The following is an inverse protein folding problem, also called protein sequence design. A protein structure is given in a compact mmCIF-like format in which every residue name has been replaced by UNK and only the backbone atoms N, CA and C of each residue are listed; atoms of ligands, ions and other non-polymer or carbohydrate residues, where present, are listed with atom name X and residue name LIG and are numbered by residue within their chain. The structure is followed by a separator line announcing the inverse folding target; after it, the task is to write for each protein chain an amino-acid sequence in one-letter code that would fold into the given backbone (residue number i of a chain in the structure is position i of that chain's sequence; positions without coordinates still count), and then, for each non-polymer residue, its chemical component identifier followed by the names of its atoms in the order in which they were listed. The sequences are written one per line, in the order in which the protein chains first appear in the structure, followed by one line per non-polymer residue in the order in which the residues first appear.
data_IF_694208040653
#
_entry.id   IF_694208040653
#
_cell.length_a   1.000
_cell.length_b   1.000
_cell.length_c   1.000
_cell.angle_alpha   90.00
_cell.angle_beta   90.00
_cell.angle_gamma   90.00
#
_symmetry.space_group_name_H-M   'P 1'
#
loop_
_entity.id
_entity.type
_entity.pdbx_description
1 polymer ?
#
# COMPACT_ATOMS: atom_id res chain seq x y z
N UNK A 1 1.24 -28.73 48.54
CA UNK A 1 0.03 -27.45 49.10
C UNK A 1 1.49 -26.03 48.52
N UNK A 2 1.89 -26.16 47.10
CA UNK A 2 2.89 -25.14 46.90
C UNK A 2 2.62 -24.86 44.83
N UNK A 3 2.12 -24.41 44.07
CA UNK A 3 1.87 -24.20 43.05
C UNK A 3 2.38 -23.01 42.56
N UNK A 4 3.46 -23.39 41.73
CA UNK A 4 4.01 -21.55 41.34
C UNK A 4 3.02 -21.10 40.14
N UNK A 5 2.48 -19.91 40.51
CA UNK A 5 1.58 -19.79 39.16
C UNK A 5 2.67 -18.99 38.34
N UNK A 6 2.81 -19.34 37.15
CA UNK A 6 3.65 -18.78 35.99
C UNK A 6 2.72 -17.51 35.56
N UNK A 7 3.43 -16.47 35.31
CA UNK A 7 2.91 -15.37 35.31
C UNK A 7 3.37 -15.25 33.53
N UNK A 8 1.87 -14.90 32.82
CA UNK A 8 1.66 -15.13 31.42
C UNK A 8 1.86 -13.31 31.04
N UNK A 9 2.71 -13.03 30.06
CA UNK A 9 3.03 -11.67 29.79
C UNK A 9 1.83 -11.59 29.11
N UNK A 10 1.27 -10.59 29.70
CA UNK A 10 -0.30 -9.51 29.47
C UNK A 10 -0.03 -9.03 27.88
N UNK A 11 -0.89 -9.67 26.97
CA UNK A 11 -1.55 -9.01 25.94
C UNK A 11 -1.98 -7.84 25.73
N UNK A 12 -0.95 -7.17 25.04
CA UNK A 12 -0.95 -5.29 24.72
C UNK A 12 -2.66 -5.06 24.25
N UNK A 13 -3.11 -4.26 24.81
CA UNK A 13 -4.46 -3.77 24.97
C UNK A 13 -4.91 -3.77 22.85
N UNK A 14 -5.68 -4.80 22.64
CA UNK A 14 -6.54 -4.78 21.02
C UNK A 14 -7.20 -3.41 20.86
N UNK A 15 -6.93 -2.51 20.09
CA UNK A 15 -7.89 -1.35 19.88
C UNK A 15 -9.40 -1.91 19.97
N UNK A 16 -10.35 -0.97 20.09
CA UNK A 16 -11.96 -1.48 20.29
C UNK A 16 -12.27 -1.11 18.89
N UNK A 17 -12.20 -2.36 17.91
CA UNK A 17 -12.62 -2.67 16.86
C UNK A 17 -11.75 -3.22 15.92
N UNK A 18 -10.36 -3.14 16.10
CA UNK A 18 -9.33 -3.70 15.49
C UNK A 18 -9.69 -5.19 15.09
N UNK A 19 -9.84 -5.65 13.59
CA UNK A 19 -9.58 -7.33 13.71
C UNK A 19 -8.45 -8.09 14.31
N UNK A 20 -9.38 -8.78 15.37
CA UNK A 20 -8.08 -9.57 15.78
C UNK A 20 -7.09 -10.75 14.73
N UNK A 21 -5.63 -10.71 14.67
CA UNK A 21 -5.07 -11.70 14.19
C UNK A 21 -4.97 -12.79 14.82
N UNK A 22 -4.94 -14.21 14.23
CA UNK A 22 -5.38 -15.20 14.74
C UNK A 22 -3.62 -15.88 15.16
N UNK A 23 -3.30 -16.13 15.82
CA UNK A 23 -2.15 -16.43 16.28
C UNK A 23 -1.32 -17.30 15.11
N UNK A 24 -0.37 -17.34 14.88
CA UNK A 24 0.55 -18.09 13.72
C UNK A 24 0.04 -17.57 12.39
N UNK A 25 -1.57 -16.70 11.98
CA UNK A 25 -1.62 -16.40 10.39
C UNK A 25 -0.13 -15.94 9.86
N UNK A 26 0.46 -14.84 10.47
CA UNK A 26 1.32 -13.88 9.83
C UNK A 26 2.36 -14.67 9.51
N UNK A 27 3.19 -15.95 10.43
CA UNK A 27 4.02 -16.69 9.57
C UNK A 27 3.63 -17.95 8.81
N UNK A 28 2.47 -18.06 8.70
CA UNK A 28 1.95 -19.43 7.82
C UNK A 28 2.09 -18.79 6.47
N UNK A 29 1.63 -17.26 6.49
CA UNK A 29 1.31 -16.91 5.35
C UNK A 29 2.05 -16.04 4.79
N UNK A 30 3.39 -15.73 5.50
CA UNK A 30 4.83 -15.62 4.48
C UNK A 30 5.55 -16.77 4.51
N UNK A 31 5.29 -17.68 4.78
CA UNK A 31 5.88 -18.80 4.53
C UNK A 31 5.14 -19.34 2.78
N UNK A 32 4.00 -19.73 2.81
CA UNK A 32 3.55 -19.42 1.49
C UNK A 32 3.60 -18.41 0.47
N UNK A 33 3.63 -17.60 0.66
CA UNK A 33 3.99 -15.97 0.00
C UNK A 33 5.97 -16.35 -0.89
N UNK A 34 6.30 -16.87 0.17
CA UNK A 34 7.79 -17.89 -0.15
C UNK A 34 8.00 -18.75 -1.75
N UNK A 35 6.48 -19.50 -1.32
CA UNK A 35 6.49 -20.89 -2.43
C UNK A 35 5.80 -20.16 -3.65
N UNK A 36 5.29 -18.70 -4.05
CA UNK A 36 4.91 -17.85 -4.66
C UNK A 36 3.27 -16.96 -4.08
N UNK A 37 3.16 -16.21 -4.94
CA UNK A 37 2.20 -15.07 -4.83
C UNK A 37 0.76 -15.66 -4.05
N UNK A 38 0.30 -15.20 -3.26
CA UNK A 38 -1.02 -15.06 -2.46
C UNK A 38 -1.83 -14.29 -3.31
N UNK A 39 -2.47 -14.36 -3.63
CA UNK A 39 -3.81 -13.75 -4.23
C UNK A 39 -4.78 -13.84 -3.27
N UNK A 40 -4.93 -12.46 -2.64
CA UNK A 40 -6.10 -12.26 -1.70
C UNK A 40 -7.50 -12.05 -2.72
N UNK A 41 -8.65 -12.37 -2.24
CA UNK A 41 -9.95 -12.21 -3.25
C UNK A 41 -9.75 -10.64 -3.27
N UNK A 42 -11.00 -10.22 -4.55
CA UNK A 42 -11.50 -8.62 -4.92
C UNK A 42 -12.45 -8.63 -4.18
N UNK A 43 -12.24 -7.37 -3.60
CA UNK A 43 -13.45 -6.40 -2.45
C UNK A 43 -13.43 -5.19 -3.13
N UNK A 44 -14.55 -4.83 -2.80
CA UNK A 44 -15.07 -3.36 -3.37
C UNK A 44 -14.18 -2.45 -2.62
N UNK A 45 -14.08 -1.01 -3.39
CA UNK A 45 -13.97 -0.12 -2.03
C UNK A 45 -14.96 -0.17 -0.87
N UNK A 46 -16.10 -0.28 -0.83
CA UNK A 46 -16.90 0.29 0.00
C UNK A 46 -17.12 -1.20 1.29
N UNK A 47 -16.63 -2.77 0.77
CA UNK A 47 -16.22 -3.81 1.61
C UNK A 47 -14.94 -3.52 2.46
N UNK A 48 -14.20 -2.72 1.90
CA UNK A 48 -12.64 -2.60 2.37
C UNK A 48 -12.85 -1.88 3.79
N UNK A 49 -13.70 -0.23 3.17
CA UNK A 49 -13.86 0.41 3.87
C UNK A 49 -14.37 -0.16 4.99
N UNK A 50 -15.34 -0.79 5.17
CA UNK A 50 -16.23 -1.30 5.79
C UNK A 50 -15.92 -2.02 6.91
N UNK A 51 -14.45 -2.47 6.68
CA UNK A 51 -13.30 -3.54 7.70
C UNK A 51 -11.99 -2.45 8.02
N UNK A 52 -12.12 -1.48 7.73
CA UNK A 52 -11.24 -0.42 8.19
C UNK A 52 -9.77 -0.37 7.51
N UNK A 53 -10.09 -1.37 5.89
CA UNK A 53 -8.79 -1.76 4.91
C UNK A 53 -9.14 -0.18 4.14
N UNK A 54 -7.74 0.17 3.54
CA UNK A 54 -7.32 1.27 2.84
C UNK A 54 -8.52 2.59 2.93
N UNK A 55 -8.75 2.49 4.10
CA UNK A 55 -9.43 4.36 4.63
C UNK A 55 -8.76 5.38 4.11
N UNK A 56 -7.19 5.50 4.86
CA UNK A 56 -6.57 6.73 4.43
C UNK A 56 -6.13 6.98 3.36
N UNK A 57 -6.27 5.81 2.17
CA UNK A 57 -5.77 5.97 1.04
C UNK A 57 -6.74 6.46 0.07
N UNK A 58 -8.67 6.15 0.47
CA UNK A 58 -9.23 6.67 -0.54
C UNK A 58 -9.46 8.01 -0.90
N UNK A 59 -10.09 8.26 -2.08
CA UNK A 59 -10.24 10.01 -2.74
C UNK A 59 -11.52 10.50 -2.23
N UNK A 60 -12.21 9.44 -2.24
CA UNK A 60 -13.80 10.06 -1.79
C UNK A 60 -14.23 8.30 -0.59
N UNK A 61 -14.97 8.89 0.63
CA UNK A 61 -15.39 7.95 0.83
C UNK A 61 -16.64 7.47 0.57
N UNK A 62 -16.96 5.96 0.23
CA UNK A 62 -18.95 5.45 -0.10
C UNK A 62 -19.37 6.25 1.03
N UNK A 63 -20.27 5.71 0.27
CA UNK A 63 -21.66 6.70 0.88
C UNK A 63 -21.94 6.03 2.12
N UNK A 64 -23.32 6.31 2.84
CA UNK A 64 -23.34 5.11 4.16
C UNK A 64 -24.37 4.24 3.52
N UNK A 65 -25.28 4.70 2.71
CA UNK A 65 -26.12 2.99 1.89
C UNK A 65 -24.82 2.31 1.41
N UNK A 66 -23.62 2.57 0.70
CA UNK A 66 -22.94 1.96 -0.26
C UNK A 66 -22.22 0.86 1.26
N UNK A 67 -22.03 1.71 2.20
CA UNK A 67 -21.20 1.15 3.14
C UNK A 67 -22.07 -0.11 4.07
N UNK A 68 -23.53 -0.21 4.26
CA UNK A 68 -24.27 -0.52 4.44
C UNK A 68 -24.28 -2.25 3.68
N UNK A 69 -24.72 -1.95 2.38
CA UNK A 69 -25.18 -2.91 1.45
C UNK A 69 -23.15 -3.82 1.62
N UNK A 70 -22.23 -2.89 1.36
CA UNK A 70 -21.19 -4.11 2.31
C UNK A 70 -20.68 -4.70 3.21
N UNK A 71 -21.59 -3.85 4.42
CA UNK A 71 -21.26 -4.88 5.33
C UNK A 71 -22.22 -6.20 5.15
N UNK A 72 -23.70 -6.49 4.60
CA UNK A 72 -24.48 -6.77 4.38
C UNK A 72 -23.71 -8.32 3.62
N UNK A 73 -23.44 -7.50 2.90
CA UNK A 73 -22.14 -8.52 1.48
C UNK A 73 -21.53 -9.23 2.55
N UNK A 74 -20.62 -8.91 2.93
CA UNK A 74 -19.64 -9.44 3.95
C UNK A 74 -20.26 -10.48 5.03
N UNK A 75 -21.42 -10.08 5.58
CA UNK A 75 -22.22 -10.96 6.34
C UNK A 75 -22.59 -11.93 5.81
N UNK A 76 -23.25 -11.58 4.62
CA UNK A 76 -23.76 -12.91 3.72
C UNK A 76 -22.77 -13.96 3.87
N UNK A 77 -21.66 -13.66 3.08
CA UNK A 77 -20.82 -14.49 2.60
C UNK A 77 -19.53 -14.89 4.04
N UNK A 78 -20.23 -14.43 5.20
CA UNK A 78 -19.35 -14.95 6.53
C UNK A 78 -18.16 -14.54 6.45
N UNK A 79 -17.51 -13.44 5.63
CA UNK A 79 -16.30 -12.75 6.04
C UNK A 79 -16.48 -11.98 6.75
N UNK A 80 -17.80 -11.52 7.38
CA UNK A 80 -17.25 -10.52 8.51
C UNK A 80 -18.84 -11.24 9.40
N UNK A 81 -17.91 -11.51 10.89
CA UNK A 81 -19.29 -12.11 11.85
C UNK A 81 -18.94 -10.97 12.97
N UNK A 82 -20.22 -11.28 13.76
CA UNK A 82 -20.23 -11.15 15.34
C UNK A 82 -18.98 -11.40 16.14
N UNK A 83 -17.97 -11.06 16.57
CA UNK A 83 -17.34 -11.65 17.63
C UNK A 83 -17.83 -11.82 19.02
N UNK A 84 -17.07 -12.75 20.07
CA UNK A 84 -17.41 -13.56 20.92
C UNK A 84 -18.20 -12.77 22.05
N UNK A 85 -17.98 -11.37 22.29
CA UNK A 85 -18.44 -10.58 22.91
C UNK A 85 -19.70 -9.26 22.49
N UNK A 86 -19.92 -9.25 20.78
CA UNK A 86 -20.85 -9.04 20.28
C UNK A 86 -20.22 -7.43 20.05
N UNK A 87 -19.43 -6.75 20.65
CA UNK A 87 -18.83 -5.45 20.53
C UNK A 87 -17.49 -5.71 19.41
N UNK A 88 -17.11 -6.74 19.29
CA UNK A 88 -16.44 -6.91 18.01
C UNK A 88 -16.79 -7.29 16.87
N UNK A 89 -15.86 -7.09 15.68
CA UNK A 89 -15.57 -7.78 14.55
C UNK A 89 -15.24 -8.63 13.99
N UNK A 90 -15.71 -9.73 14.05
CA UNK A 90 -14.60 -10.62 13.31
C UNK A 90 -14.41 -10.60 11.39
N UNK A 91 -13.35 -10.31 10.92
CA UNK A 91 -12.80 -10.43 9.92
C UNK A 91 -12.92 -11.83 9.43
N UNK A 92 -12.73 -12.28 8.53
CA UNK A 92 -12.30 -14.03 7.91
C UNK A 92 -11.57 -14.07 6.72
N UNK A 93 -11.33 -15.33 6.10
CA UNK A 93 -10.59 -15.84 4.63
C UNK A 93 -9.42 -14.41 4.52
N UNK A 94 -9.49 -14.76 3.14
CA UNK A 94 -8.59 -13.66 2.39
C UNK A 94 -8.53 -12.34 3.06
N UNK A 95 -10.46 -11.56 3.36
CA UNK A 95 -9.93 -10.13 3.67
C UNK A 95 -9.69 -10.21 5.10
N UNK A 96 -9.51 -10.80 5.54
CA UNK A 96 -9.34 -11.01 7.03
C UNK A 96 -7.31 -10.77 6.99
N UNK A 97 -7.12 -11.77 6.18
CA UNK A 97 -5.21 -11.84 5.66
C UNK A 97 -4.99 -10.41 4.93
N UNK A 98 -5.81 -9.89 4.56
CA UNK A 98 -5.18 -8.30 3.64
C UNK A 98 -5.33 -7.11 5.45
N UNK A 99 -6.66 -7.69 5.80
CA UNK A 99 -6.54 -6.16 7.08
C UNK A 99 -5.23 -6.34 8.33
N UNK A 100 -5.29 -7.81 8.31
CA UNK A 100 -3.92 -7.99 9.14
C UNK A 100 -2.84 -7.46 8.58
N UNK A 101 -2.06 -7.47 7.84
CA UNK A 101 -0.97 -7.38 7.13
C UNK A 101 -1.14 -5.54 6.63
N UNK A 102 -2.61 -5.07 6.43
CA UNK A 102 -2.26 -4.14 6.47
C UNK A 102 -2.03 -3.22 7.96
N UNK A 103 -2.67 -3.73 8.92
CA UNK A 103 -2.73 -3.08 10.22
C UNK A 103 -1.40 -3.27 10.81
N UNK A 104 -0.43 -4.14 10.33
CA UNK A 104 1.49 -4.23 10.60
C UNK A 104 1.61 -3.13 9.71
N UNK A 105 1.02 -2.72 8.43
CA UNK A 105 2.31 -2.09 7.83
C UNK A 105 2.54 -0.92 8.72
N UNK A 106 3.79 -0.39 8.39
CA UNK A 106 4.43 1.23 8.66
C UNK A 106 4.89 1.64 7.90
N UNK A 107 5.29 1.12 6.48
CA UNK A 107 4.87 2.00 5.84
C UNK A 107 4.11 1.91 4.80
N UNK A 108 3.77 2.65 3.74
CA UNK A 108 3.13 2.84 2.27
C UNK A 108 3.68 3.21 1.45
N UNK A 109 3.73 2.88 0.32
CA UNK A 109 4.27 3.27 -0.97
C UNK A 109 3.27 3.72 -2.23
N UNK A 110 2.27 4.61 -2.37
CA UNK A 110 0.95 5.10 -3.06
C UNK A 110 2.02 5.72 -4.45
N UNK A 111 1.62 4.63 -5.36
CA UNK A 111 1.95 5.33 -7.25
C UNK A 111 0.76 5.37 -7.62
N UNK A 112 0.63 6.44 -7.96
CA UNK A 112 -0.45 7.24 -9.22
C UNK A 112 0.25 7.08 -10.25
N UNK A 113 0.05 6.87 -11.51
CA UNK A 113 0.15 7.04 -13.02
C UNK A 113 -1.01 7.42 -13.40
N UNK A 114 -0.16 8.45 -15.09
CA UNK A 114 -1.14 8.75 -15.53
C UNK A 114 -1.14 8.06 -17.17
N UNK A 115 -2.15 8.58 -18.04
CA UNK A 115 -1.67 8.00 -19.37
C UNK A 115 -2.15 5.98 -19.72
N UNK A 116 -2.56 5.81 -18.39
CA UNK A 116 -3.41 4.29 -18.37
C UNK A 116 -4.12 4.02 -19.50
N UNK A 117 -4.12 2.73 -20.00
CA UNK A 117 -5.65 2.17 -20.89
C UNK A 117 -6.63 1.24 -20.02
N UNK A 118 -7.46 1.06 -20.74
CA UNK A 118 -8.67 0.08 -20.06
C UNK A 118 -8.56 -1.19 -19.12
N UNK A 119 -8.26 -1.68 -18.05
CA UNK A 119 -7.53 -2.54 -17.58
C UNK A 119 -6.19 -2.48 -16.91
N UNK A 120 -5.55 -1.42 -17.15
CA UNK A 120 -4.45 -1.05 -16.84
C UNK A 120 -4.78 -0.24 -15.36
N UNK A 121 -4.27 -0.88 -14.18
CA UNK A 121 -4.26 -0.02 -12.88
C UNK A 121 -4.19 1.58 -13.13
N UNK A 122 -4.34 2.08 -12.70
CA UNK A 122 -4.02 3.62 -12.42
C UNK A 122 -3.70 3.92 -10.97
N UNK A 123 -3.29 3.14 -10.16
CA UNK A 123 -2.69 3.25 -8.44
C UNK A 123 -2.08 2.00 -8.38
N UNK A 124 -1.60 1.98 -7.71
CA UNK A 124 -0.70 0.27 -7.06
C UNK A 124 -0.28 1.12 -5.52
N UNK A 125 -0.87 0.42 -4.70
CA UNK A 125 -0.30 0.63 -3.13
C UNK A 125 0.95 -0.96 -2.87
N UNK A 126 1.53 0.03 -2.38
CA UNK A 126 2.44 -0.97 -1.84
C UNK A 126 2.74 -1.09 -0.58
N UNK A 127 2.41 -1.90 0.70
CA UNK A 127 2.37 -2.20 2.11
C UNK A 127 3.64 -3.27 2.33
N UNK A 128 4.94 -2.44 2.36
CA UNK A 128 5.49 -3.69 2.72
C UNK A 128 5.57 -4.02 4.60
N UNK A 129 6.43 -5.00 4.46
CA UNK A 129 6.04 -6.02 6.06
C UNK A 129 7.65 -6.51 6.13
N UNK A 130 8.03 -6.40 7.56
CA UNK A 130 9.42 -6.34 8.44
C UNK A 130 9.76 -7.93 7.96
N UNK A 131 9.14 -9.35 7.19
CA UNK A 131 9.26 -10.09 6.97
C UNK A 131 9.30 -9.68 5.55
N UNK A 132 10.77 -9.37 4.31
CA UNK A 132 10.53 -8.68 3.47
C UNK A 132 9.28 -9.56 2.09
N UNK A 133 8.15 -9.16 3.07
CA UNK A 133 6.97 -9.59 1.86
C UNK A 133 6.32 -8.45 1.81
N UNK A 134 5.32 -8.42 0.98
CA UNK A 134 4.66 -6.49 0.16
C UNK A 134 2.89 -6.98 0.11
N UNK A 135 2.28 -6.70 1.13
CA UNK A 135 0.74 -6.38 0.05
C UNK A 135 0.74 -5.52 -0.68
N UNK A 136 0.38 -5.57 -1.63
CA UNK A 136 0.16 -5.34 -2.59
C UNK A 136 -1.40 -5.32 -3.44
N UNK A 137 -1.90 -3.73 -3.77
CA UNK A 137 -3.23 -3.50 -4.36
C UNK A 137 -2.97 -2.74 -5.65
N UNK A 138 -3.72 -3.28 -6.29
CA UNK A 138 -3.49 -2.45 -7.79
C UNK A 138 -5.24 -1.94 -7.85
N UNK A 139 -5.71 -0.70 -8.31
CA UNK A 139 -6.59 -0.30 -8.38
C UNK A 139 -6.87 0.24 -9.97
N UNK A 140 -7.86 -0.16 -10.49
CA UNK A 140 -8.42 0.48 -11.68
C UNK A 140 -9.25 1.76 -12.34
N UNK A 141 -10.12 1.24 -13.28
CA UNK A 141 -11.18 2.58 -13.44
C UNK A 141 -12.38 1.49 -12.30
N UNK A 142 -12.62 0.53 -11.91
CA UNK A 142 -13.52 -0.30 -11.64
C UNK A 142 -13.28 -0.63 -10.35
N UNK A 143 -12.10 -0.40 -9.79
CA UNK A 143 -12.07 0.04 -8.16
C UNK A 143 -10.90 -1.02 -7.90
N UNK A 144 -10.66 -1.78 -7.18
CA UNK A 144 -9.63 -2.58 -6.41
C UNK A 144 -9.85 -3.67 -7.28
N UNK A 145 -8.85 -3.92 -8.21
CA UNK A 145 -8.67 -4.99 -9.35
C UNK A 145 -7.93 -6.32 -8.58
N UNK A 146 -7.02 -6.15 -7.91
CA UNK A 146 -6.24 -6.98 -7.31
C UNK A 146 -5.68 -6.57 -5.69
N UNK A 147 -5.45 -7.74 -4.94
CA UNK A 147 -4.74 -7.53 -3.50
C UNK A 147 -4.40 -8.89 -3.55
N UNK A 148 -3.10 -8.67 -3.35
CA UNK A 148 -2.29 -9.57 -2.96
C UNK A 148 -0.93 -9.91 -2.33
N UNK A 149 -0.75 -10.88 -1.92
CA UNK A 149 1.18 -10.89 -0.77
C UNK A 149 1.48 -11.55 -2.02
N UNK A 150 3.37 -10.61 -2.03
CA UNK A 150 3.98 -10.89 -2.72
C UNK A 150 5.70 -11.08 -2.21
N UNK A 151 6.51 -11.41 -2.75
CA UNK A 151 8.12 -11.01 -1.40
C UNK A 151 8.49 -10.08 -2.03
N UNK A 152 8.81 -8.72 -1.70
CA UNK A 152 9.56 -7.17 -1.82
C UNK A 152 10.16 -6.97 -2.96
N UNK A 153 11.09 -8.02 -3.36
CA UNK A 153 11.45 -7.52 -4.72
C UNK A 153 10.98 -8.41 -6.15
N UNK A 154 9.60 -9.23 -5.81
CA UNK A 154 8.98 -9.70 -6.83
C UNK A 154 7.74 -8.43 -6.80
N UNK A 155 7.36 -7.66 -5.64
CA UNK A 155 6.47 -6.57 -5.58
C UNK A 155 7.20 -5.13 -6.42
N UNK A 156 8.22 -4.90 -5.84
CA UNK A 156 9.15 -4.26 -6.85
C UNK A 156 8.95 -4.22 -8.07
N UNK A 157 9.67 -5.69 -8.51
CA UNK A 157 9.89 -5.85 -9.47
C UNK A 157 8.67 -5.29 -10.47
N UNK A 158 7.42 -5.98 -10.27
CA UNK A 158 6.08 -5.37 -10.57
C UNK A 158 5.58 -4.17 -11.06
N UNK A 159 5.95 -3.26 -9.25
CA UNK A 159 5.71 -1.87 -9.59
C UNK A 159 6.90 -1.12 -10.53
N UNK A 160 8.13 -1.14 -10.56
CA UNK A 160 8.87 -0.62 -11.29
C UNK A 160 8.72 -1.47 -13.01
N UNK A 161 8.19 -2.34 -13.12
CA UNK A 161 7.45 -2.40 -14.52
C UNK A 161 6.63 -2.17 -15.10
N UNK A 162 5.71 -1.87 -13.91
CA UNK A 162 4.05 -1.02 -14.21
C UNK A 162 4.47 0.49 -14.83
N UNK A 163 5.63 1.44 -14.26
CA UNK A 163 5.64 2.64 -13.96
C UNK A 163 6.30 3.15 -15.46
N UNK A 164 6.63 4.54 -15.77
CA UNK A 164 6.96 5.14 -17.03
C UNK A 164 8.22 4.87 -17.06
N UNK A 165 8.75 4.02 -18.17
CA UNK A 165 9.89 4.18 -18.50
C UNK A 165 10.95 5.09 -19.81
N UNK A 166 11.65 4.57 -19.63
CA UNK A 166 12.62 5.55 -20.43
C UNK A 166 14.25 5.61 -20.69
N UNK A 167 14.87 6.14 -21.84
CA UNK A 167 16.15 6.51 -21.21
C UNK A 167 16.34 7.64 -20.41
N UNK A 168 17.11 7.03 -19.54
CA UNK A 168 17.30 8.33 -18.19
C UNK A 168 18.19 9.67 -18.83
N UNK A 169 17.33 10.58 -18.72
CA UNK A 169 18.15 12.09 -18.68
C UNK A 169 19.45 11.89 -17.93
N UNK A 170 20.63 11.91 -17.86
CA UNK A 170 21.35 12.53 -17.61
C UNK A 170 21.94 14.21 -17.55
N UNK A 171 21.44 14.35 -16.58
CA UNK A 171 21.55 15.71 -15.79
C UNK A 171 21.58 17.34 -16.56
N UNK A 172 21.85 18.26 -15.96
CA UNK A 172 21.78 19.17 -16.01
C UNK A 172 21.16 21.11 -16.44
N UNK A 173 19.40 20.72 -17.02
CA UNK A 173 18.86 21.66 -16.96
C UNK A 173 17.81 22.05 -15.98
N UNK A 174 17.28 22.99 -15.25
CA UNK A 174 16.33 23.58 -15.09
C UNK A 174 14.90 22.75 -15.81
N UNK A 175 14.58 21.62 -15.43
CA UNK A 175 13.24 21.43 -16.35
C UNK A 175 11.99 22.56 -15.94
N UNK A 176 11.32 23.17 -16.63
CA UNK A 176 9.80 23.62 -16.19
C UNK A 176 9.10 22.17 -16.11
N UNK A 177 9.36 21.76 -14.32
CA UNK A 177 8.50 20.54 -14.49
C UNK A 177 6.82 20.73 -14.76
N UNK A 178 5.97 22.09 -14.56
CA UNK A 178 4.92 21.97 -14.94
C UNK A 178 4.41 22.01 -16.58
N UNK A 179 5.03 22.39 -17.35
CA UNK A 179 5.08 22.33 -19.31
C UNK A 179 5.74 20.73 -19.07
N UNK A 180 6.92 19.77 -18.31
CA UNK A 180 6.92 18.68 -19.00
C UNK A 180 5.80 17.99 -18.21
N UNK A 181 5.04 18.48 -17.05
CA UNK A 181 4.19 17.26 -16.54
C UNK A 181 2.83 17.59 -17.93
N UNK A 182 2.67 18.39 -18.85
CA UNK A 182 1.92 18.94 -19.19
C UNK A 182 2.05 18.31 -20.79
N UNK A 183 3.07 17.81 -20.88
CA UNK A 183 3.48 17.60 -22.46
C UNK A 183 3.67 15.96 -22.36
N UNK A 184 4.26 15.19 -20.94
CA UNK A 184 4.53 14.05 -20.94
C UNK A 184 3.16 13.05 -21.84
N UNK A 185 4.06 11.85 -21.87
CA UNK A 185 2.78 10.33 -22.41
C UNK A 185 2.28 9.85 -21.58
N UNK A 186 3.40 9.57 -19.93
CA UNK A 186 3.24 9.25 -19.17
C UNK A 186 3.55 9.63 -17.74
N UNK A 187 3.09 10.04 -16.92
CA UNK A 187 4.09 10.07 -15.89
C UNK A 187 3.25 9.51 -14.58
N UNK A 188 4.22 9.35 -13.49
CA UNK A 188 3.84 8.86 -11.96
C UNK A 188 4.11 9.74 -11.20
N UNK A 189 2.97 9.53 -10.02
CA UNK A 189 3.58 10.07 -8.45
C UNK A 189 3.91 9.30 -7.90
N UNK A 190 4.89 8.54 -7.09
CA UNK A 190 5.10 7.67 -6.18
C UNK A 190 5.33 8.45 -4.88
N UNK A 191 4.44 8.27 -3.87
CA UNK A 191 4.32 8.95 -2.18
C UNK A 191 4.77 7.76 -1.67
N UNK A 192 5.37 7.57 -0.68
CA UNK A 192 5.89 6.96 0.36
C UNK A 192 5.83 7.55 1.30
N UNK A 193 5.03 7.01 2.19
CA UNK A 193 4.49 7.66 3.76
C UNK A 193 4.97 6.47 4.99
N UNK A 194 5.85 6.85 5.90
CA UNK A 194 5.96 6.37 6.65
C UNK A 194 5.22 6.61 8.27
N UNK A 195 4.07 5.85 8.46
CA UNK A 195 3.40 5.74 9.25
C UNK A 195 3.89 5.93 10.84
N UNK A 196 3.91 6.24 11.83
CA UNK A 196 4.38 5.83 13.25
C UNK A 196 3.03 5.68 14.02
N UNK A 197 3.29 5.04 15.11
CA UNK A 197 2.24 4.70 15.99
C UNK A 197 2.24 5.55 17.01
N UNK A 198 1.27 6.72 17.51
CA UNK A 198 1.58 7.37 18.34
C UNK A 198 0.24 7.14 19.35
N UNK A 199 -0.06 6.49 20.32
CA UNK A 199 -0.90 5.39 20.93
C UNK A 199 -1.75 4.60 20.18
N UNK A 200 -3.26 4.69 19.88
CA UNK A 200 -4.37 4.03 19.25
C UNK A 200 -4.28 4.93 17.79
N UNK A 201 -3.72 5.67 17.96
CA UNK A 201 -3.98 6.53 16.07
C UNK A 201 -2.62 6.03 16.14
N UNK A 202 -2.73 6.41 14.50
CA UNK A 202 -1.67 5.62 13.42
C UNK A 202 -1.56 7.74 13.16
N UNK A 203 -0.37 8.03 12.63
CA UNK A 203 -0.11 9.22 12.58
C UNK A 203 0.81 8.88 11.26
N UNK A 204 0.39 9.48 10.00
CA UNK A 204 1.10 10.02 8.98
C UNK A 204 2.84 10.21 9.72
N UNK A 205 3.80 10.24 9.17
CA UNK A 205 5.23 10.65 10.01
C UNK A 205 5.44 10.93 8.06
N UNK A 206 6.80 11.46 8.16
CA UNK A 206 7.49 11.97 6.89
C UNK A 206 6.88 11.19 5.91
N UNK A 207 6.38 11.99 4.90
CA UNK A 207 6.51 11.24 3.38
C UNK A 207 7.74 11.80 2.31
N UNK A 208 7.93 10.96 1.24
CA UNK A 208 8.61 11.30 0.58
C UNK A 208 8.34 11.20 -0.83
N UNK A 209 8.10 12.06 -1.96
CA UNK A 209 7.80 12.25 -3.20
C UNK A 209 8.58 12.15 -3.97
N UNK A 210 8.39 10.58 -5.53
CA UNK A 210 9.51 10.92 -6.69
C UNK A 210 8.37 11.08 -7.41
N UNK A 211 8.69 11.81 -8.63
CA UNK A 211 7.59 12.12 -9.50
C UNK A 211 8.91 11.42 -10.64
N UNK A 212 8.34 10.57 -12.15
CA UNK A 212 8.54 10.45 -13.03
C UNK A 212 7.47 11.00 -14.24
N UNK A 213 8.46 10.81 -15.43
CA UNK A 213 7.70 11.78 -16.60
C UNK A 213 8.84 11.09 -17.67
N UNK A 214 7.60 10.47 -18.82
CA UNK A 214 8.58 10.03 -20.32
C UNK A 214 7.62 11.19 -21.18
N UNK A 215 9.08 11.86 -21.67
CA UNK A 215 8.54 12.71 -22.39
C UNK A 215 9.81 12.45 -23.62
N UNK A 216 9.05 12.23 -24.94
CA UNK A 216 10.15 12.20 -25.72
C UNK A 216 10.92 10.80 -25.89
N UNK A 217 10.26 9.84 -25.33
CA UNK A 217 10.93 8.30 -25.02
C UNK A 217 12.14 8.47 -23.53
N UNK A 218 12.65 9.84 -23.53
CA UNK A 218 13.48 10.11 -22.25
C UNK A 218 12.26 9.87 -20.68
N UNK A 219 13.15 9.51 -19.51
CA UNK A 219 12.70 9.34 -18.50
C UNK A 219 13.07 10.69 -17.48
N UNK A 220 12.02 11.56 -17.20
CA UNK A 220 12.64 12.72 -16.15
C UNK A 220 12.09 11.85 -14.90
N UNK A 221 13.29 12.18 -13.86
CA UNK A 221 12.78 11.89 -12.54
C UNK A 221 12.89 13.39 -11.78
N UNK A 222 12.03 13.55 -10.67
CA UNK A 222 11.69 14.52 -10.19
C UNK A 222 11.47 14.27 -8.73
N UNK A 223 11.72 15.20 -7.47
CA UNK A 223 11.77 14.74 -6.11
C UNK A 223 11.45 16.42 -5.81
N UNK A 224 9.99 16.37 -4.51
CA UNK A 224 10.44 18.05 -4.22
C UNK A 224 11.69 18.60 -3.77
N UNK A 225 12.07 20.01 -3.91
CA UNK A 225 12.74 20.84 -3.07
C UNK A 225 12.68 20.79 -1.52
N UNK A 226 13.74 20.38 -1.07
CA UNK A 226 13.90 19.80 1.02
C UNK A 226 13.56 21.50 1.12
N UNK A 227 14.16 22.35 0.19
CA UNK A 227 14.08 23.83 0.56
C UNK A 227 12.83 24.17 0.39
N UNK A 228 12.22 24.34 -0.47
CA UNK A 228 11.03 24.37 -1.32
C UNK A 228 9.90 23.23 -1.51
N UNK A 229 9.51 23.07 -0.43
CA UNK A 229 8.55 21.65 -0.96
C UNK A 229 7.05 21.80 -1.96
N UNK A 230 7.50 22.86 -2.48
CA UNK A 230 6.39 23.73 -3.28
C UNK A 230 6.88 23.35 -4.75
N UNK A 231 8.20 23.05 -4.78
CA UNK A 231 8.89 22.70 -6.27
C UNK A 231 9.31 21.28 -6.42
N UNK A 232 9.23 21.36 -7.56
CA UNK A 232 9.59 19.87 -8.38
C UNK A 232 11.34 20.15 -8.90
N UNK A 233 12.10 19.28 -8.45
CA UNK A 233 13.80 19.45 -8.87
C UNK A 233 14.67 18.57 -9.23
N UNK A 234 15.03 18.03 -10.51
CA UNK A 234 15.64 17.06 -11.10
C UNK A 234 16.45 16.31 -10.12
N UNK A 235 16.26 14.76 -9.95
CA UNK A 235 16.66 13.96 -8.57
C UNK A 235 17.27 12.99 -9.58
N UNK A 236 18.86 12.14 -9.31
CA UNK A 236 19.68 11.48 -9.21
C UNK A 236 19.29 10.06 -9.58
N UNK A 237 19.17 9.31 -11.01
CA UNK A 237 19.24 7.78 -10.76
C UNK A 237 20.49 7.43 -11.00
N UNK A 238 20.87 6.42 -10.05
CA UNK A 238 22.04 5.86 -10.42
C UNK A 238 22.00 4.57 -10.94
N UNK A 239 22.75 4.20 -12.47
CA UNK A 239 22.69 2.69 -13.32
C UNK A 239 21.34 2.54 -13.37
N UNK A 240 21.11 1.45 -14.43
CA UNK A 240 20.29 1.01 -15.20
C UNK A 240 18.85 0.76 -14.50
N UNK A 241 19.40 0.48 -13.07
CA UNK A 241 17.88 -0.31 -12.28
C UNK A 241 17.46 0.65 -11.60
N UNK A 242 18.06 2.39 -11.63
CA UNK A 242 18.26 3.15 -11.01
C UNK A 242 16.33 3.33 -10.12
N UNK A 243 16.05 3.66 -11.32
CA UNK A 243 14.08 3.84 -10.58
C UNK A 243 13.94 2.39 -9.01
N UNK A 244 13.51 1.35 -9.47
CA UNK A 244 13.87 0.21 -8.75
C UNK A 244 14.43 0.51 -7.17
N UNK A 245 16.09 0.90 -7.79
CA UNK A 245 17.15 0.67 -6.42
C UNK A 245 16.51 2.27 -5.72
N UNK A 246 16.09 3.17 -6.43
CA UNK A 246 15.79 4.38 -5.57
C UNK A 246 14.73 4.50 -4.68
N UNK A 247 13.55 3.77 -5.29
CA UNK A 247 11.97 2.89 -4.41
C UNK A 247 12.87 2.34 -3.12
N UNK A 248 13.12 1.04 -3.80
CA UNK A 248 13.71 0.41 -2.85
C UNK A 248 14.52 1.17 -1.39
N UNK A 249 15.03 1.84 -1.89
CA UNK A 249 16.15 2.77 -0.68
C UNK A 249 15.13 3.61 -0.09
N UNK A 250 13.73 4.19 -0.50
CA UNK A 250 12.80 4.52 0.62
C UNK A 250 11.73 3.68 1.33
N UNK A 251 12.00 2.60 0.56
CA UNK A 251 11.09 1.48 1.73
C UNK A 251 12.27 0.96 2.54
N UNK A 252 13.72 0.87 2.88
CA UNK A 252 14.19 0.52 4.17
C UNK A 252 14.31 1.87 5.07
N UNK A 253 14.35 0.96 6.18
CA UNK A 253 14.28 1.84 7.65
C UNK A 253 15.72 1.38 8.24
#
# INVERSE_FOLDING_TARGET
MSDEQHDTPGQAPQDPGAAAVPQGLVTAVVELVHTGPVLLGAYTIAELTAVDAIVDFLEARPSEDELTEAVRSLAARQLLLAGATGEQVQVRGDLGIAVAFQQRARIVLDARTSGTEAGEPWRILLLPQPERICLMVRIDALGVHQIGLYTLDEALRMLTEWLPRGSAVEHERTVDADTLLAECQRSALVTVTHYTAQGSAEIAGQSTDLVLARHDGRLHVLARDPEHPDRLVPTRLDGKDGVHDRIADLLTV
#
